data_IF_253673006359
#
_entry.id   IF_253673006359
#
_cell.length_a   1.000
_cell.length_b   1.000
_cell.length_c   1.000
_cell.angle_alpha   90.00
_cell.angle_beta   90.00
_cell.angle_gamma   90.00
#
_symmetry.space_group_name_H-M   'P 1'
#
loop_
_entity.id
_entity.type
_entity.pdbx_description
1 polymer ?
#
# COMPACT_ATOMS: atom_id res chain seq x y z
N UNK A 1 -30.79 11.56 0.06
CA UNK A 1 -32.28 11.26 0.92
C UNK A 1 -31.95 11.08 2.10
N UNK A 2 -31.17 9.58 2.21
CA UNK A 2 -30.81 9.36 4.02
C UNK A 2 -29.92 10.41 4.93
N UNK A 3 -28.62 10.69 4.16
CA UNK A 3 -27.86 12.02 5.18
C UNK A 3 -28.90 13.43 4.92
N UNK A 4 -29.49 13.71 4.02
CA UNK A 4 -30.42 15.01 4.25
C UNK A 4 -31.64 14.57 5.22
N UNK A 5 -32.07 13.55 5.58
CA UNK A 5 -32.89 13.27 6.49
C UNK A 5 -32.55 13.04 8.38
N UNK A 6 -31.11 12.59 8.32
CA UNK A 6 -30.73 11.82 9.75
C UNK A 6 -29.24 13.12 10.19
N UNK A 7 -28.69 14.02 9.21
CA UNK A 7 -27.39 14.11 9.07
C UNK A 7 -26.44 13.12 8.92
N UNK A 8 -25.00 13.64 8.42
CA UNK A 8 -24.19 12.81 7.80
C UNK A 8 -23.31 12.05 9.18
N UNK A 9 -23.33 12.05 10.22
CA UNK A 9 -22.87 11.84 11.59
C UNK A 9 -23.64 10.84 12.19
N UNK A 10 -24.81 10.46 11.88
CA UNK A 10 -25.87 9.59 12.74
C UNK A 10 -25.81 8.33 12.17
N UNK A 11 -26.14 7.47 13.28
CA UNK A 11 -25.97 5.96 13.22
C UNK A 11 -26.44 5.32 11.89
N UNK A 12 -27.70 5.45 11.62
CA UNK A 12 -28.73 5.50 10.31
C UNK A 12 -28.02 5.76 9.01
N UNK A 13 -27.21 6.56 8.73
CA UNK A 13 -26.16 6.51 7.50
C UNK A 13 -25.25 5.55 7.79
N UNK A 14 -24.67 4.85 8.64
CA UNK A 14 -23.57 3.72 8.69
C UNK A 14 -23.59 2.96 7.06
N UNK A 15 -24.66 2.24 7.37
CA UNK A 15 -24.77 1.47 6.07
C UNK A 15 -24.79 2.02 4.66
N UNK A 16 -25.15 3.02 4.52
CA UNK A 16 -25.21 4.03 3.41
C UNK A 16 -24.06 3.90 2.93
N UNK A 17 -22.90 4.49 3.84
CA UNK A 17 -21.37 4.86 3.68
C UNK A 17 -20.91 3.65 3.50
N UNK A 18 -21.02 2.47 4.35
CA UNK A 18 -20.50 1.06 3.93
C UNK A 18 -20.93 0.65 2.91
N UNK A 19 -21.63 0.46 2.30
CA UNK A 19 -22.02 0.22 1.65
C UNK A 19 -22.21 1.13 -0.09
N UNK A 20 -21.71 1.98 -0.04
CA UNK A 20 -21.62 3.17 -1.47
C UNK A 20 -19.91 3.14 -1.36
N UNK A 21 -18.98 3.27 0.02
CA UNK A 21 -17.67 3.15 -0.49
C UNK A 21 -17.21 1.29 -0.71
N UNK A 22 -17.65 0.76 -0.49
CA UNK A 22 -17.31 -1.00 -1.17
C UNK A 22 -17.56 -0.78 -2.51
N UNK A 23 -19.17 -0.26 -2.49
CA UNK A 23 -19.05 -0.05 -4.50
C UNK A 23 -18.31 0.49 -5.44
N UNK A 24 -17.82 1.83 -4.20
CA UNK A 24 -16.96 2.83 -4.76
C UNK A 24 -15.50 2.26 -4.99
N UNK A 25 -14.95 1.60 -4.34
CA UNK A 25 -13.96 1.01 -4.30
C UNK A 25 -13.72 -0.20 -5.71
N UNK A 26 -15.00 -0.52 -5.62
CA UNK A 26 -14.53 -2.03 -6.51
C UNK A 26 -14.53 -1.02 -7.82
N UNK A 27 -15.52 0.10 -7.99
CA UNK A 27 -15.60 0.87 -9.58
C UNK A 27 -14.14 1.39 -9.61
N UNK A 28 -13.32 1.82 -8.61
CA UNK A 28 -12.04 2.70 -8.49
C UNK A 28 -11.21 1.82 -9.33
N UNK A 29 -11.03 0.34 -8.39
CA UNK A 29 -10.37 -0.86 -8.70
C UNK A 29 -10.91 -1.18 -10.04
N UNK A 30 -11.42 -1.43 -11.02
CA UNK A 30 -11.74 -1.84 -12.39
C UNK A 30 -11.44 -0.83 -13.29
N UNK A 31 -11.48 0.83 -12.68
CA UNK A 31 -11.02 1.87 -13.87
C UNK A 31 -9.87 1.26 -13.90
N UNK A 32 -8.75 1.52 -12.66
CA UNK A 32 -7.50 1.45 -13.08
C UNK A 32 -6.74 -0.01 -13.43
N UNK A 33 -7.38 -1.52 -13.13
CA UNK A 33 -7.26 -2.02 -13.93
C UNK A 33 -7.25 -1.92 -15.71
N UNK A 34 -8.30 -1.39 -16.14
CA UNK A 34 -8.75 -0.74 -17.34
C UNK A 34 -7.62 -0.65 -17.74
N UNK A 35 -7.26 0.36 -17.60
CA UNK A 35 -5.81 1.51 -17.90
C UNK A 35 -4.89 0.88 -17.78
N UNK A 36 -4.08 -0.16 -16.81
CA UNK A 36 -3.20 -1.09 -16.01
C UNK A 36 -3.32 -2.11 -17.37
N UNK A 37 -4.05 -2.18 -18.42
CA UNK A 37 -4.17 -3.68 -19.30
C UNK A 37 -2.88 -3.11 -20.63
N UNK A 38 -2.20 -4.51 -20.09
CA UNK A 38 -1.19 -4.55 -21.19
C UNK A 38 -1.73 -4.22 -22.67
N UNK A 39 -1.14 -3.55 -23.27
CA UNK A 39 -1.97 -3.31 -24.94
C UNK A 39 -1.85 -4.42 -25.29
N UNK A 40 -3.02 -5.45 -25.96
CA UNK A 40 -2.82 -6.93 -26.27
C UNK A 40 -2.95 -6.86 -28.13
N UNK A 41 -1.63 -6.87 -28.35
CA UNK A 41 -1.45 -6.43 -30.13
C UNK A 41 -2.01 -7.48 -30.78
N UNK A 42 -3.25 -8.21 -31.24
CA UNK A 42 -3.60 -9.05 -31.69
C UNK A 42 -2.85 -9.62 -32.71
N UNK A 43 -2.43 -10.23 -32.61
CA UNK A 43 -1.17 -11.21 -33.27
C UNK A 43 -2.38 -12.11 -33.92
N UNK A 44 -2.60 -11.33 -35.09
CA UNK A 44 -4.08 -12.49 -35.48
C UNK A 44 -3.52 -13.38 -36.96
N UNK A 45 -2.76 -14.85 -37.34
CA UNK A 45 -2.54 -14.81 -38.57
C UNK A 45 -1.37 -16.27 -38.83
N UNK A 46 -1.92 -17.31 -38.41
CA UNK A 46 -0.66 -18.40 -38.69
C UNK A 46 -0.30 -18.60 -40.20
N UNK A 47 1.06 -18.90 -40.32
CA UNK A 47 1.32 -20.09 -40.83
C UNK A 47 2.70 -20.26 -41.34
N UNK A 48 3.52 -21.36 -40.99
CA UNK A 48 4.83 -22.06 -41.47
C UNK A 48 5.44 -21.70 -42.66
N UNK A 49 6.60 -21.86 -42.53
CA UNK A 49 7.98 -22.15 -42.64
C UNK A 49 8.37 -22.32 -44.14
N UNK A 50 10.00 -22.65 -44.12
CA UNK A 50 10.75 -22.19 -44.92
C UNK A 50 11.59 -21.84 -46.27
N UNK A 51 12.97 -21.62 -45.95
CA UNK A 51 14.08 -22.07 -46.54
C UNK A 51 14.06 -20.76 -47.83
N UNK A 52 15.66 -20.19 -47.99
CA UNK A 52 16.22 -19.81 -49.22
C UNK A 52 15.63 -18.27 -49.83
N UNK A 53 16.96 -17.78 -49.61
CA UNK A 53 16.69 -16.20 -50.15
C UNK A 53 17.01 -16.03 -51.61
N UNK A 54 16.52 -14.89 -51.70
CA UNK A 54 17.54 -14.11 -53.03
C UNK A 54 16.96 -12.44 -53.00
N UNK A 55 18.22 -11.67 -53.60
CA UNK A 55 18.30 -10.37 -53.37
C UNK A 55 17.81 -9.61 -54.38
N UNK A 56 16.99 -8.42 -54.08
CA UNK A 56 16.82 -7.38 -55.16
C UNK A 56 17.18 -6.23 -54.20
N UNK A 57 17.15 -5.31 -54.74
CA UNK A 57 17.52 -4.10 -53.86
C UNK A 57 17.48 -2.97 -55.17
N UNK A 58 16.38 -2.14 -54.12
CA UNK A 58 16.01 -0.70 -54.56
C UNK A 58 15.75 0.36 -53.94
N UNK A 59 15.77 1.89 -54.23
CA UNK A 59 16.25 2.55 -53.57
C UNK A 59 14.60 3.67 -53.62
N UNK A 60 14.42 4.75 -52.70
CA UNK A 60 13.37 5.70 -52.99
C UNK A 60 13.58 6.73 -51.64
N UNK A 61 14.23 7.78 -52.10
CA UNK A 61 14.99 8.29 -51.32
C UNK A 61 13.36 10.27 -51.43
N UNK A 62 13.32 10.82 -50.04
CA UNK A 62 12.62 11.86 -49.97
C UNK A 62 10.82 12.17 -49.91
N UNK A 63 10.52 13.11 -49.20
CA UNK A 63 10.68 13.99 -48.53
C UNK A 63 9.16 14.38 -47.71
N UNK A 64 9.17 15.42 -46.54
CA UNK A 64 8.36 15.32 -45.95
C UNK A 64 6.82 16.28 -46.33
N UNK A 65 5.90 15.67 -45.58
CA UNK A 65 5.13 16.91 -45.18
C UNK A 65 4.24 16.47 -43.96
N UNK A 66 3.79 17.81 -43.08
CA UNK A 66 3.38 17.91 -41.73
C UNK A 66 2.15 17.57 -41.58
N UNK A 67 2.03 16.51 -40.73
CA UNK A 67 0.44 16.32 -40.26
C UNK A 67 0.71 16.70 -38.52
N UNK A 68 -0.66 17.39 -38.14
CA UNK A 68 -0.76 18.30 -37.16
C UNK A 68 -0.97 17.27 -35.87
N UNK A 69 -0.19 18.19 -35.15
CA UNK A 69 -0.64 17.35 -33.47
C UNK A 69 -2.15 17.41 -33.35
N UNK A 70 -2.59 16.59 -33.26
CA UNK A 70 -3.85 16.70 -32.47
C UNK A 70 -3.48 16.74 -31.22
N UNK A 71 -3.54 17.34 -30.07
CA UNK A 71 -3.21 17.39 -28.85
C UNK A 71 -4.61 16.72 -28.34
N UNK A 72 -4.39 15.47 -27.97
CA UNK A 72 -5.06 14.33 -27.20
C UNK A 72 -5.54 14.84 -26.06
N UNK A 73 -6.42 15.20 -25.62
CA UNK A 73 -6.96 15.53 -24.57
C UNK A 73 -6.48 14.39 -23.19
N UNK A 74 -5.29 14.27 -22.56
CA UNK A 74 -4.73 13.14 -21.51
C UNK A 74 -5.84 13.45 -20.00
N UNK A 75 -7.33 12.84 -19.98
CA UNK A 75 -7.74 13.32 -19.18
C UNK A 75 -7.65 11.98 -18.47
N UNK A 76 -7.52 10.75 -18.68
CA UNK A 76 -7.95 9.71 -18.02
C UNK A 76 -7.38 9.42 -16.62
N UNK A 77 -6.53 10.34 -16.73
CA UNK A 77 -5.62 10.15 -14.70
C UNK A 77 -6.43 11.07 -14.18
N UNK A 78 -7.15 12.02 -13.95
CA UNK A 78 -7.86 12.61 -13.23
C UNK A 78 -9.08 12.02 -12.59
N UNK A 79 -9.83 11.29 -13.10
CA UNK A 79 -11.24 10.41 -12.80
C UNK A 79 -11.28 8.81 -12.08
N UNK A 80 -10.09 8.62 -12.03
CA UNK A 80 -9.52 7.37 -10.86
C UNK A 80 -9.47 7.69 -10.02
N UNK A 81 -8.55 8.39 -9.80
CA UNK A 81 -8.03 9.19 -8.05
C UNK A 81 -9.08 9.71 -7.57
N UNK A 82 -9.83 10.66 -7.63
CA UNK A 82 -10.88 10.74 -7.58
C UNK A 82 -11.98 9.97 -6.81
N UNK A 83 -12.50 8.93 -7.68
CA UNK A 83 -13.09 7.77 -7.65
C UNK A 83 -12.38 6.78 -6.17
N UNK A 84 -11.19 6.94 -6.47
CA UNK A 84 -10.55 5.81 -5.37
C UNK A 84 -10.79 6.64 -3.97
N UNK A 85 -10.12 8.19 -3.93
CA UNK A 85 -10.08 8.97 -2.75
C UNK A 85 -11.59 9.11 -2.59
N UNK A 86 -13.05 9.26 -3.29
CA UNK A 86 -13.79 8.88 -2.42
C UNK A 86 -14.35 8.48 -2.26
N UNK A 87 -13.61 6.48 -2.20
CA UNK A 87 -14.06 5.26 -1.64
C UNK A 87 -13.48 5.47 -0.23
N UNK A 88 -12.60 6.41 -0.46
CA UNK A 88 -11.68 6.20 1.49
C UNK A 88 -12.55 7.38 1.83
N UNK A 89 -13.49 8.53 1.50
CA UNK A 89 -13.37 9.38 2.68
C UNK A 89 -14.86 8.93 2.93
N UNK A 90 -15.59 8.65 1.99
CA UNK A 90 -16.92 7.65 2.07
C UNK A 90 -16.52 6.12 3.31
N UNK A 91 -15.86 5.82 3.25
CA UNK A 91 -15.42 4.35 4.11
C UNK A 91 -15.24 5.06 5.49
N UNK A 92 -14.50 6.17 5.44
CA UNK A 92 -14.04 7.37 6.86
C UNK A 92 -15.05 7.21 7.71
N UNK A 93 -15.62 8.30 7.10
CA UNK A 93 -17.39 8.26 7.68
C UNK A 93 -18.25 7.06 8.40
N UNK A 94 -18.05 5.74 7.83
CA UNK A 94 -18.43 5.04 8.12
C UNK A 94 -18.00 4.41 9.39
N UNK A 95 -16.24 4.30 9.68
CA UNK A 95 -15.78 4.25 10.27
C UNK A 95 -16.08 4.94 11.49
N UNK A 96 -16.03 6.58 11.32
CA UNK A 96 -16.02 7.33 12.56
C UNK A 96 -17.63 7.20 13.27
N UNK A 97 -18.52 6.92 12.21
CA UNK A 97 -19.84 6.53 13.01
C UNK A 97 -19.98 5.40 13.94
N UNK A 98 -19.55 4.32 13.35
CA UNK A 98 -19.41 3.07 14.22
C UNK A 98 -18.59 3.51 15.65
N UNK A 99 -17.74 3.84 15.60
CA UNK A 99 -16.12 4.59 16.84
C UNK A 99 -17.48 5.09 17.74
N UNK A 100 -17.80 6.16 17.06
CA UNK A 100 -18.75 6.97 17.60
C UNK A 100 -20.20 6.70 18.60
N UNK A 101 -20.76 5.31 17.68
CA UNK A 101 -21.90 4.78 18.54
C UNK A 101 -21.25 3.08 19.37
N UNK A 102 -20.10 2.68 18.81
CA UNK A 102 -19.54 2.13 19.97
C UNK A 102 -19.45 2.70 21.27
N UNK A 103 -19.51 4.22 21.50
CA UNK A 103 -18.38 4.91 22.35
C UNK A 103 -20.26 5.28 23.26
N UNK A 104 -20.87 5.72 22.89
CA UNK A 104 -22.02 6.43 23.21
C UNK A 104 -22.98 4.71 23.41
N UNK A 105 -22.52 3.46 23.21
CA UNK A 105 -23.36 2.74 23.92
C UNK A 105 -22.63 1.84 24.94
N UNK A 106 -21.50 2.15 25.11
CA UNK A 106 -20.65 1.61 26.56
C UNK A 106 -20.85 3.03 27.01
N UNK A 107 -21.21 4.16 27.29
CA UNK A 107 -21.70 5.16 28.43
C UNK A 107 -22.74 5.57 28.73
N UNK A 108 -23.49 5.12 27.84
CA UNK A 108 -24.97 4.60 28.35
C UNK A 108 -25.26 2.77 29.31
N UNK A 109 -24.13 2.14 29.41
CA UNK A 109 -24.02 0.91 29.76
C UNK A 109 -25.12 0.10 29.23
N UNK A 110 -25.49 0.08 27.99
CA UNK A 110 -26.01 -0.57 26.85
C UNK A 110 -25.41 -2.26 26.64
N UNK A 111 -26.33 -2.85 25.96
CA UNK A 111 -26.29 -4.71 26.45
C UNK A 111 -25.09 -4.76 25.39
N UNK A 112 -23.67 -5.83 26.11
CA UNK A 112 -22.31 -6.12 25.65
C UNK A 112 -23.16 -7.04 23.92
N UNK A 113 -23.80 -7.38 23.66
CA UNK A 113 -24.11 -7.98 22.00
C UNK A 113 -24.39 -7.16 21.36
N UNK A 114 -25.06 -5.61 21.91
CA UNK A 114 -25.08 -4.62 20.82
C UNK A 114 -23.76 -4.06 20.38
N UNK A 115 -23.12 -3.47 21.33
CA UNK A 115 -21.73 -3.48 21.05
C UNK A 115 -20.95 -4.01 20.79
N UNK A 116 -21.13 -5.66 20.66
CA UNK A 116 -20.30 -6.16 19.98
C UNK A 116 -20.92 -6.22 18.42
N UNK A 117 -22.53 -5.98 17.98
CA UNK A 117 -22.66 -5.78 17.02
C UNK A 117 -21.88 -4.88 15.61
N UNK A 118 -21.75 -3.45 16.78
CA UNK A 118 -21.23 -2.23 16.39
C UNK A 118 -19.87 -2.37 16.29
N UNK A 119 -19.13 -3.13 17.10
CA UNK A 119 -17.69 -3.66 16.61
C UNK A 119 -17.80 -4.52 15.36
N UNK A 120 -18.18 -5.82 14.92
CA UNK A 120 -18.19 -6.43 13.89
C UNK A 120 -18.22 -5.10 12.95
N UNK A 121 -19.52 -3.89 13.02
CA UNK A 121 -19.58 -3.08 11.91
C UNK A 121 -18.32 -2.22 11.65
N UNK A 122 -17.40 -1.97 12.63
CA UNK A 122 -16.60 -1.13 12.67
C UNK A 122 -15.39 -2.16 12.35
N UNK A 123 -15.46 -3.16 12.42
CA UNK A 123 -14.29 -4.71 11.99
C UNK A 123 -14.49 -4.90 10.40
N UNK A 124 -15.68 -4.84 10.04
CA UNK A 124 -16.22 -5.18 8.30
C UNK A 124 -15.63 -3.40 7.38
N UNK A 125 -16.22 -2.30 8.30
CA UNK A 125 -15.25 -1.16 7.59
C UNK A 125 -13.82 -1.26 7.73
N UNK A 126 -13.22 -1.38 8.81
CA UNK A 126 -11.86 -1.32 8.71
C UNK A 126 -11.17 -2.50 7.96
N UNK A 127 -11.78 -3.88 7.73
CA UNK A 127 -11.23 -4.69 6.61
C UNK A 127 -11.46 -3.53 5.11
N UNK A 128 -12.23 -3.10 4.63
CA UNK A 128 -12.80 -2.86 3.59
C UNK A 128 -11.87 -1.29 3.42
N UNK A 129 -11.22 -0.52 4.74
CA UNK A 129 -10.36 0.49 4.28
C UNK A 129 -8.78 -0.09 4.39
N UNK A 130 -8.77 -1.15 4.78
CA UNK A 130 -7.33 -2.46 4.55
C UNK A 130 -7.08 -2.57 3.10
N UNK A 131 -8.41 -2.81 2.45
CA UNK A 131 -8.48 -3.41 1.14
C UNK A 131 -8.50 -2.15 0.21
N UNK A 132 -8.46 -1.26 0.34
CA UNK A 132 -8.56 0.39 -0.39
C UNK A 132 -7.31 0.50 -0.54
N UNK A 133 -6.30 0.64 1.49
CA UNK A 133 -5.13 0.99 1.44
C UNK A 133 -4.26 -0.47 1.14
N UNK A 134 -4.25 -1.85 0.31
CA UNK A 134 -3.91 -2.71 -0.30
C UNK A 134 -3.67 -2.04 -2.15
N UNK A 135 -5.13 -1.36 -2.47
CA UNK A 135 -4.93 -0.71 -4.18
C UNK A 135 -4.55 0.31 -4.06
N UNK A 136 -4.17 1.14 -3.15
CA UNK A 136 -3.36 2.23 -3.15
C UNK A 136 -2.48 2.02 -2.84
N UNK A 137 -1.35 1.19 -2.95
CA UNK A 137 -0.31 0.71 -2.55
C UNK A 137 0.42 0.98 -1.23
N UNK A 138 -0.37 1.06 0.00
CA UNK A 138 0.03 1.83 1.13
C UNK A 138 -0.38 0.64 2.17
N UNK A 139 1.07 0.03 2.02
CA UNK A 139 0.55 -1.72 2.49
C UNK A 139 0.92 -1.92 4.01
N UNK A 140 1.52 -0.90 4.53
CA UNK A 140 1.58 -0.79 5.99
C UNK A 140 0.49 0.11 6.63
N UNK A 141 -0.24 1.16 6.04
CA UNK A 141 -1.37 1.56 6.76
C UNK A 141 -2.85 0.40 6.20
N UNK A 142 -2.58 -0.78 5.23
CA UNK A 142 -3.47 -1.49 4.76
C UNK A 142 -3.20 -2.72 6.45
N UNK A 143 -2.05 -3.48 6.81
CA UNK A 143 -2.01 -4.07 7.95
C UNK A 143 -2.33 -3.21 8.92
N UNK A 144 -1.97 -2.48 9.75
CA UNK A 144 -2.60 -1.27 10.59
C UNK A 144 -3.92 -1.44 10.79
N UNK A 145 -4.87 -1.21 9.73
CA UNK A 145 -6.65 -0.93 9.97
C UNK A 145 -6.52 -2.66 9.58
N UNK A 146 -5.92 -3.87 9.34
CA UNK A 146 -6.46 -5.26 8.87
C UNK A 146 -6.04 -5.83 10.43
N UNK A 147 -5.16 -5.45 11.28
CA UNK A 147 -4.60 -5.62 12.32
C UNK A 147 -5.80 -5.46 13.46
N UNK A 148 -5.99 -4.22 13.51
CA UNK A 148 -7.12 -3.86 14.17
C UNK A 148 -8.57 -4.27 14.25
N UNK A 149 -9.27 -4.65 12.83
CA UNK A 149 -9.84 -5.33 12.32
C UNK A 149 -9.92 -6.65 12.99
N UNK A 150 -8.98 -7.65 13.30
CA UNK A 150 -8.89 -9.13 13.23
C UNK A 150 -8.24 -9.04 14.54
N UNK A 151 -8.47 -8.13 15.55
CA UNK A 151 -8.42 -8.27 17.15
C UNK A 151 -10.00 -7.80 17.09
N UNK A 152 -10.77 -7.15 17.18
CA UNK A 152 -12.56 -6.95 17.22
C UNK A 152 -12.74 -8.37 16.38
N UNK A 153 -12.26 -9.26 15.45
CA UNK A 153 -13.11 -9.87 15.61
C UNK A 153 -12.86 -11.22 16.14
N UNK A 154 -11.37 -11.16 16.81
CA UNK A 154 -10.93 -12.33 17.07
C UNK A 154 -11.77 -12.52 19.15
N UNK A 155 -12.19 -10.99 19.38
CA UNK A 155 -12.90 -10.80 20.52
C UNK A 155 -14.18 -11.38 20.78
N UNK A 156 -14.90 -11.26 19.27
CA UNK A 156 -16.74 -11.38 19.08
C UNK A 156 -16.82 -12.56 18.15
N UNK A 157 -15.75 -12.66 17.18
CA UNK A 157 -16.46 -14.31 16.59
C UNK A 157 -15.31 -15.30 16.86
N UNK A 158 -16.28 -16.49 16.67
CA UNK A 158 -15.65 -18.10 17.02
C UNK A 158 -14.32 -18.14 15.98
N UNK A 159 -12.91 -18.50 16.16
CA UNK A 159 -12.01 -18.52 16.27
C UNK A 159 -11.95 -18.91 14.36
N UNK A 160 -12.86 -20.20 13.71
CA UNK A 160 -13.08 -20.30 12.93
C UNK A 160 -14.26 -19.76 11.62
N UNK A 161 -14.41 -18.21 12.28
CA UNK A 161 -14.71 -18.06 11.76
C UNK A 161 -14.60 -16.99 9.90
N UNK A 162 -15.70 -17.31 9.11
CA UNK A 162 -14.98 -17.24 7.57
C UNK A 162 -14.45 -15.41 7.77
N UNK A 163 -14.75 -14.67 8.16
CA UNK A 163 -14.37 -13.08 8.60
C UNK A 163 -13.28 -13.22 9.19
N UNK A 164 -12.75 -14.04 9.62
CA UNK A 164 -11.08 -14.08 10.28
C UNK A 164 -10.34 -14.26 9.16
N UNK A 165 -10.74 -15.31 8.40
CA UNK A 165 -9.96 -16.06 7.12
C UNK A 165 -9.74 -14.85 6.24
N UNK A 166 -11.04 -14.00 5.76
CA UNK A 166 -11.04 -13.27 4.82
C UNK A 166 -9.71 -12.00 5.54
N UNK A 167 -10.04 -11.77 6.51
CA UNK A 167 -8.92 -10.58 7.02
C UNK A 167 -7.45 -11.37 6.83
N UNK A 168 -7.30 -12.51 7.16
CA UNK A 168 -5.93 -13.18 6.87
C UNK A 168 -6.00 -13.12 5.43
N UNK A 169 -6.38 -13.43 4.28
CA UNK A 169 -5.96 -13.67 3.37
C UNK A 169 -6.03 -12.04 2.49
N UNK A 170 -6.63 -11.03 3.15
CA UNK A 170 -5.98 -9.52 2.61
C UNK A 170 -4.91 -9.13 3.41
N UNK A 171 -4.63 -9.34 4.35
CA UNK A 171 -3.16 -9.35 5.17
C UNK A 171 -1.94 -10.07 4.35
N UNK A 172 -2.02 -11.26 4.20
CA UNK A 172 -1.60 -12.14 3.21
C UNK A 172 -1.14 -11.25 1.47
N UNK A 173 -2.19 -10.84 1.02
CA UNK A 173 -2.48 -9.84 -0.22
C UNK A 173 -1.67 -8.78 -0.33
N UNK A 174 -1.53 -8.04 0.95
CA UNK A 174 -0.80 -6.77 1.50
C UNK A 174 0.78 -7.17 1.30
N UNK A 175 1.20 -7.90 2.21
CA UNK A 175 2.07 -8.50 2.19
C UNK A 175 2.80 -8.84 0.95
N UNK A 176 2.34 -9.84 -0.02
CA UNK A 176 2.52 -10.53 -1.46
C UNK A 176 2.86 -9.10 -1.86
N UNK A 177 1.90 -7.42 -2.34
CA UNK A 177 2.11 -6.69 -2.95
C UNK A 177 3.24 -5.91 -2.36
N UNK A 178 3.48 -6.13 -0.92
CA UNK A 178 5.06 -5.42 -0.73
C UNK A 178 6.18 -5.90 -0.64
N UNK A 179 6.22 -7.49 -1.12
CA UNK A 179 6.83 -8.20 -1.53
C UNK A 179 8.04 -8.84 -0.16
N UNK A 180 6.97 -9.02 0.86
CA UNK A 180 6.83 -9.68 2.17
C UNK A 180 6.56 -10.73 2.19
N UNK A 181 7.25 -12.13 1.11
CA UNK A 181 6.53 -13.18 0.78
C UNK A 181 6.37 -13.79 2.11
N UNK A 182 7.65 -14.02 3.31
CA UNK A 182 7.66 -14.96 4.42
C UNK A 182 6.41 -14.70 5.24
N UNK A 183 6.17 -13.58 5.19
CA UNK A 183 4.78 -13.11 6.01
C UNK A 183 3.29 -13.45 5.21
N UNK A 184 3.48 -13.37 4.33
CA UNK A 184 2.14 -13.38 3.37
C UNK A 184 1.82 -15.16 3.49
N UNK A 185 3.42 -16.00 3.46
CA UNK A 185 2.81 -17.13 3.37
C UNK A 185 2.18 -17.93 4.67
N UNK A 186 2.93 -17.19 5.87
CA UNK A 186 2.32 -16.95 7.32
C UNK A 186 0.58 -17.21 7.43
N UNK A 187 0.17 -15.78 6.87
CA UNK A 187 -1.27 -15.57 6.99
C UNK A 187 -1.95 -16.10 6.00
N UNK A 188 -1.59 -16.76 4.79
CA UNK A 188 -2.33 -17.70 4.00
C UNK A 188 -2.53 -19.10 4.94
N UNK A 189 -1.36 -19.94 5.15
CA UNK A 189 -1.02 -20.91 6.24
C UNK A 189 -2.39 -20.45 7.40
N UNK A 190 -2.27 -19.51 8.11
CA UNK A 190 -3.22 -19.46 8.94
C UNK A 190 -4.68 -18.83 8.61
N UNK A 191 -5.04 -18.86 7.04
CA UNK A 191 -6.12 -18.60 6.58
C UNK A 191 -6.75 -20.20 6.24
N UNK A 192 -6.14 -20.94 5.59
CA UNK A 192 -5.97 -22.56 5.96
C UNK A 192 -6.23 -22.75 6.66
N UNK A 193 -5.71 -22.96 7.89
CA UNK A 193 -6.31 -23.42 9.26
C UNK A 193 -7.63 -22.77 9.46
N UNK A 194 -8.07 -21.93 9.21
CA UNK A 194 -8.96 -21.57 9.82
C UNK A 194 -10.11 -21.87 8.99
N UNK A 195 -9.98 -22.32 7.85
CA UNK A 195 -10.98 -22.60 6.75
C UNK A 195 -11.34 -24.43 7.23
N UNK A 196 -10.04 -24.83 7.55
CA UNK A 196 -10.04 -26.26 7.86
C UNK A 196 -10.87 -26.30 9.39
N UNK A 197 -10.70 -25.81 10.25
CA UNK A 197 -11.25 -25.60 11.42
C UNK A 197 -12.31 -25.87 11.07
N UNK A 198 -13.05 -24.38 10.49
CA UNK A 198 -14.64 -24.38 9.88
C UNK A 198 -15.15 -25.30 9.18
N UNK A 199 -14.99 -26.33 8.21
CA UNK A 199 -14.96 -27.46 7.49
C UNK A 199 -15.28 -28.40 8.52
N UNK A 200 -14.27 -29.05 9.41
CA UNK A 200 -14.38 -30.09 10.58
C UNK A 200 -15.46 -29.65 11.59
N UNK A 201 -15.85 -28.13 12.17
CA UNK A 201 -16.89 -27.77 12.41
C UNK A 201 -18.43 -27.95 11.71
N UNK A 202 -18.65 -27.59 10.90
CA UNK A 202 -19.52 -28.23 9.69
C UNK A 202 -20.20 -29.55 9.92
N UNK A 203 -18.92 -30.58 9.40
CA UNK A 203 -19.56 -31.61 9.00
C UNK A 203 -19.73 -32.70 10.44
N UNK A 204 -19.11 -31.82 11.77
CA UNK A 204 -19.46 -32.44 12.92
C UNK A 204 -21.32 -31.96 12.72
N UNK A 205 -21.33 -30.67 12.80
CA UNK A 205 -22.66 -30.20 13.21
C UNK A 205 -23.94 -30.75 11.96
N UNK A 206 -23.01 -30.80 10.76
CA UNK A 206 -24.05 -31.86 9.64
C UNK A 206 -24.35 -33.22 10.23
N UNK A 207 -24.00 -34.05 11.15
CA UNK A 207 -23.97 -35.53 11.67
C UNK A 207 -25.79 -34.84 12.74
N UNK A 208 -25.71 -33.67 13.56
CA UNK A 208 -26.57 -33.73 14.79
C UNK A 208 -27.46 -33.21 14.18
N UNK A 209 -28.20 -31.90 12.54
CA UNK A 209 -29.02 -31.42 12.41
C UNK A 209 -29.62 -32.15 11.51
N UNK A 210 -30.94 -32.45 12.40
CA UNK A 210 -32.35 -32.97 11.44
C UNK A 210 -33.08 -32.00 10.71
N UNK A 211 -32.74 -30.74 10.64
CA UNK A 211 -33.35 -29.39 9.74
C UNK A 211 -32.96 -29.68 8.38
N UNK A 212 -33.36 -29.74 7.53
CA UNK A 212 -33.04 -30.21 5.95
C UNK A 212 -32.75 -28.67 5.05
N UNK A 213 -33.09 -27.71 4.94
CA UNK A 213 -32.98 -26.30 5.17
C UNK A 213 -31.08 -25.98 5.53
N UNK A 214 -31.30 -26.33 6.81
CA UNK A 214 -29.97 -26.06 7.37
C UNK A 214 -29.36 -26.85 7.13
N UNK A 215 -29.24 -27.81 6.57
CA UNK A 215 -28.39 -28.87 6.20
C UNK A 215 -28.26 -28.59 4.70
N UNK A 216 -28.65 -28.19 4.21
CA UNK A 216 -28.26 -27.61 2.31
C UNK A 216 -27.06 -26.55 2.48
N UNK A 217 -27.55 -25.46 3.36
CA UNK A 217 -26.84 -24.27 3.63
C UNK A 217 -25.40 -24.78 4.33
N UNK A 218 -25.32 -25.77 5.37
CA UNK A 218 -23.91 -26.12 5.57
C UNK A 218 -23.28 -26.91 4.52
N UNK A 219 -24.01 -27.54 3.43
CA UNK A 219 -23.30 -28.60 2.88
C UNK A 219 -22.82 -27.50 1.27
N UNK A 220 -23.50 -26.46 1.07
CA UNK A 220 -23.27 -25.46 0.03
C UNK A 220 -21.49 -24.48 0.83
N UNK A 221 -21.97 -24.03 2.30
CA UNK A 221 -20.60 -23.18 2.27
C UNK A 221 -19.15 -24.35 2.82
N UNK A 222 -19.70 -25.97 3.10
CA UNK A 222 -18.54 -26.78 2.80
C UNK A 222 -17.84 -26.95 1.56
N UNK A 223 -18.86 -26.77 0.52
CA UNK A 223 -18.08 -26.51 -0.69
C UNK A 223 -17.36 -25.79 -1.17
N UNK A 224 -18.11 -24.71 -0.44
CA UNK A 224 -17.11 -23.11 -0.92
C UNK A 224 -15.80 -22.99 -0.14
N UNK A 225 -15.89 -23.67 1.12
CA UNK A 225 -14.71 -24.21 1.79
C UNK A 225 -13.84 -25.19 1.22
N UNK A 226 -14.45 -26.27 0.75
CA UNK A 226 -13.76 -27.28 -0.03
C UNK A 226 -12.73 -26.65 -1.14
N UNK A 227 -13.38 -25.82 -2.18
CA UNK A 227 -13.51 -25.26 -3.57
C UNK A 227 -11.84 -23.93 -3.00
N UNK A 228 -12.41 -23.28 -1.99
CA UNK A 228 -11.08 -22.24 -1.83
C UNK A 228 -10.28 -22.92 -1.12
N UNK A 229 -9.76 -23.98 -0.50
CA UNK A 229 -8.43 -24.18 0.29
C UNK A 229 -7.35 -24.59 -1.21
N UNK A 230 -7.60 -24.93 -1.79
CA UNK A 230 -6.85 -25.49 -3.43
C UNK A 230 -6.36 -23.79 -3.69
N UNK A 231 -6.90 -22.78 -3.79
CA UNK A 231 -6.55 -21.45 -3.97
C UNK A 231 -5.50 -20.82 -3.19
N UNK A 232 -5.96 -21.41 -1.79
CA UNK A 232 -4.47 -20.79 -0.61
C UNK A 232 -3.52 -21.49 -0.90
N UNK A 233 -3.64 -23.26 -1.36
CA UNK A 233 -2.32 -23.85 -1.04
C UNK A 233 -1.62 -23.70 -2.40
N UNK A 234 -2.24 -22.66 -4.22
CA UNK A 234 -1.52 -22.15 -4.81
C UNK A 234 -1.24 -21.06 -4.87
N UNK A 235 -1.86 -20.08 -3.94
CA UNK A 235 -1.17 -18.76 -3.65
C UNK A 235 0.13 -18.92 -2.64
N UNK A 236 0.22 -20.21 -1.67
CA UNK A 236 1.24 -20.39 -0.95
C UNK A 236 2.58 -20.91 -1.68
N UNK A 237 2.14 -21.55 -2.97
CA UNK A 237 3.01 -22.03 -3.76
C UNK A 237 4.15 -20.40 -4.49
N UNK A 238 3.19 -19.92 -4.97
CA UNK A 238 3.45 -18.62 -5.61
C UNK A 238 4.61 -17.61 -4.81
N UNK A 239 4.14 -17.71 -3.71
CA UNK A 239 4.84 -16.78 -2.53
C UNK A 239 5.65 -17.42 -2.28
N UNK A 240 6.14 -18.75 -1.98
CA UNK A 240 7.28 -19.60 -1.90
C UNK A 240 7.92 -19.53 -3.18
N UNK A 241 8.03 -19.56 -4.28
CA UNK A 241 8.14 -19.29 -5.59
C UNK A 241 9.23 -17.95 -5.30
N UNK A 242 8.26 -16.87 -5.50
CA UNK A 242 8.40 -15.79 -5.26
C UNK A 242 9.58 -14.94 -4.28
N UNK A 243 9.24 -15.70 -3.22
CA UNK A 243 10.34 -15.48 -2.12
C UNK A 243 11.82 -16.21 -2.63
N UNK A 244 12.07 -17.68 -3.05
CA UNK A 244 12.82 -17.85 -4.09
C UNK A 244 14.09 -17.47 -4.71
N UNK A 245 13.01 -16.66 -5.49
CA UNK A 245 13.32 -15.64 -6.38
C UNK A 245 13.79 -14.45 -6.43
N UNK A 246 13.04 -14.21 -5.35
CA UNK A 246 14.07 -12.59 -4.59
C UNK A 246 15.36 -12.93 -3.98
N UNK A 247 15.54 -14.05 -3.13
CA UNK A 247 16.98 -14.44 -2.29
C UNK A 247 17.74 -14.68 -3.87
N UNK A 248 17.61 -15.14 -4.66
CA UNK A 248 18.47 -15.76 -6.10
C UNK A 248 18.60 -14.40 -6.68
N UNK A 249 17.73 -13.35 -6.69
CA UNK A 249 18.60 -12.20 -7.24
C UNK A 249 19.02 -11.39 -6.54
N UNK A 250 19.40 -11.09 -5.37
CA UNK A 250 19.83 -10.33 -3.94
C UNK A 250 21.28 -11.07 -3.83
N UNK A 251 20.92 -12.73 -4.10
CA UNK A 251 22.33 -13.17 -4.00
C UNK A 251 23.17 -12.81 -5.33
N UNK A 252 22.34 -12.66 -6.56
CA UNK A 252 23.08 -12.47 -7.66
C UNK A 252 23.61 -11.21 -8.01
N UNK A 253 22.95 -9.89 -6.96
CA UNK A 253 23.19 -8.33 -7.40
C UNK A 253 24.51 -8.41 -6.66
N UNK A 254 24.35 -9.34 -4.69
CA UNK A 254 25.53 -8.91 -4.52
C UNK A 254 26.59 -8.93 -4.88
N UNK A 255 26.64 -10.78 -5.52
CA UNK A 255 27.53 -11.46 -6.40
C UNK A 255 28.69 -10.01 -7.34
N UNK A 256 27.43 -9.15 -8.05
CA UNK A 256 27.65 -8.39 -9.11
C UNK A 256 28.93 -7.29 -8.55
N UNK A 257 28.03 -7.04 -6.79
CA UNK A 257 28.94 -5.75 -6.66
C UNK A 257 29.78 -6.11 -5.81
N UNK A 258 30.03 -7.38 -5.20
CA UNK A 258 31.42 -7.93 -4.63
C UNK A 258 32.65 -7.92 -6.34
N UNK A 259 32.04 -8.52 -6.99
CA UNK A 259 32.95 -8.35 -8.25
C UNK A 259 33.74 -6.91 -8.95
N UNK A 260 32.34 -6.15 -8.71
CA UNK A 260 32.89 -4.68 -9.01
C UNK A 260 33.89 -4.24 -8.19
N UNK A 261 33.23 -4.34 -6.81
CA UNK A 261 34.46 -3.83 -6.07
C UNK A 261 35.73 -3.96 -5.40
N UNK A 262 35.95 -5.65 -5.77
CA UNK A 262 37.57 -6.42 -6.19
C UNK A 262 38.56 -5.47 -7.57
N UNK A 263 37.42 -5.50 -8.54
CA UNK A 263 37.72 -5.17 -9.66
C UNK A 263 38.59 -3.55 -9.23
N UNK A 264 37.67 -2.59 -8.82
CA UNK A 264 38.04 -1.32 -8.22
C UNK A 264 39.30 -1.44 -7.10
N UNK A 265 39.85 -2.15 -6.34
CA UNK A 265 40.36 -2.04 -5.35
C UNK A 265 41.77 -3.09 -6.17
N UNK A 266 41.78 -3.81 -7.25
CA UNK A 266 42.58 -3.56 -8.13
C UNK A 266 43.24 -2.80 -9.54
N UNK A 267 42.88 -1.79 -9.76
CA UNK A 267 42.74 -0.52 -10.45
C UNK A 267 43.94 0.54 -9.52
N UNK A 268 45.00 1.08 -10.22
CA UNK A 268 46.33 1.54 -9.27
C UNK A 268 45.67 3.05 -8.88
N UNK A 269 45.14 3.15 -7.75
CA UNK A 269 44.91 4.24 -7.22
C UNK A 269 46.32 5.02 -7.44
N UNK A 270 46.34 6.15 -8.24
CA UNK A 270 46.86 7.05 -9.07
C UNK A 270 47.36 8.03 -7.54
N UNK A 271 47.99 7.15 -7.03
CA UNK A 271 48.86 8.40 -5.22
C UNK A 271 50.07 9.27 -6.09
N UNK A 272 49.54 10.08 -7.12
CA UNK A 272 50.21 11.25 -7.04
C UNK A 272 49.82 12.13 -5.96
N UNK A 273 50.28 12.15 -4.75
CA UNK A 273 50.34 13.71 -4.09
C UNK A 273 51.00 14.53 -4.96
N UNK A 274 50.30 15.26 -5.61
CA UNK A 274 50.31 16.74 -5.79
C UNK A 274 50.47 17.40 -4.88
N UNK A 275 50.66 17.94 -4.26
CA UNK A 275 50.71 18.94 -3.15
C UNK A 275 49.98 20.23 -3.80
N UNK A 276 48.56 20.25 -3.10
CA UNK A 276 47.96 21.38 -3.33
C UNK A 276 48.37 22.61 -3.60
N UNK A 277 48.23 22.99 -4.54
CA UNK A 277 49.43 24.45 -4.98
C UNK A 277 48.76 25.35 -4.59
N UNK A 278 49.03 26.33 -3.63
CA UNK A 278 48.42 27.44 -3.01
C UNK A 278 48.37 28.61 -3.96
N UNK A 279 46.63 28.46 -4.26
CA UNK A 279 46.37 29.49 -5.50
C UNK A 279 46.66 30.67 -4.77
N UNK A 280 46.93 31.00 -3.32
CA UNK A 280 47.05 32.48 -3.08
C UNK A 280 47.31 33.44 -3.80
N UNK A 281 48.27 33.13 -5.15
CA UNK A 281 48.81 33.84 -5.84
C UNK A 281 47.93 34.31 -7.61
N UNK A 282 46.31 33.53 -7.40
CA UNK A 282 45.72 33.69 -8.28
C UNK A 282 44.77 34.67 -7.98
N UNK A 283 44.18 35.41 -6.87
CA UNK A 283 43.61 36.39 -6.25
C UNK A 283 44.21 37.68 -6.30
N UNK A 284 43.71 38.16 -7.45
CA UNK A 284 44.25 39.65 -7.86
C UNK A 284 43.50 40.50 -7.00
N UNK A 285 44.16 41.14 -6.02
CA UNK A 285 43.72 41.92 -4.95
C UNK A 285 43.86 43.65 -5.83
N UNK A 286 42.41 44.12 -6.14
CA UNK A 286 41.94 45.01 -6.43
C UNK A 286 43.07 46.14 -6.06
N UNK A 287 43.96 47.22 -6.97
CA UNK A 287 44.39 48.81 -6.62
C UNK A 287 43.85 49.05 -5.66
N UNK A 288 44.93 49.49 -4.80
CA UNK A 288 44.15 50.92 -4.07
C UNK A 288 43.96 51.75 -4.85
N UNK A 289 43.12 52.98 -5.28
CA UNK A 289 42.72 53.44 -5.91
C UNK A 289 42.91 54.82 -4.33
N UNK A 290 43.70 55.96 -4.82
CA UNK A 290 44.02 57.21 -3.65
C UNK A 290 42.98 58.39 -3.90
N UNK A 291 43.17 58.99 -2.43
CA UNK A 291 42.34 60.16 -2.04
C UNK A 291 40.88 60.17 -2.20
N UNK A 292 40.28 60.95 -1.12
CA UNK A 292 40.29 62.04 -0.12
C UNK A 292 40.09 61.37 0.99
N UNK A 293 40.70 62.70 2.43
CA UNK A 293 40.14 62.70 3.57
C UNK A 293 39.12 63.70 3.88
N UNK A 294 38.56 62.95 5.49
CA UNK A 294 38.52 64.22 6.22
C UNK A 294 37.45 63.20 7.22
N UNK A 295 37.99 62.57 8.55
CA UNK A 295 37.53 62.94 9.35
C UNK A 295 36.02 63.46 10.18
N UNK A 296 35.83 63.32 11.21
CA UNK A 296 36.12 62.51 12.23
C UNK A 296 34.73 61.29 12.70
N UNK A 297 34.52 61.03 14.09
CA UNK A 297 35.44 59.66 14.42
C UNK A 297 35.29 58.55 15.59
N UNK A 298 36.04 57.70 15.57
CA UNK A 298 36.45 57.19 17.33
C UNK A 298 35.02 57.89 18.29
N UNK A 299 34.76 57.08 19.35
CA UNK A 299 35.64 55.61 20.25
C UNK A 299 34.71 54.53 20.47
N UNK A 300 35.19 53.43 20.04
CA UNK A 300 35.87 52.05 20.81
C UNK A 300 35.11 51.93 22.43
N UNK A 301 35.16 50.93 22.63
CA UNK A 301 35.56 49.87 23.80
C UNK A 301 34.05 49.87 25.20
N UNK A 302 34.40 49.42 25.95
CA UNK A 302 34.56 47.26 26.13
C UNK A 302 34.42 47.30 27.96
N UNK A 303 33.39 46.19 27.90
CA UNK A 303 33.66 45.00 29.53
C UNK A 303 33.12 45.59 30.57
N UNK A 304 32.10 45.58 31.64
CA UNK A 304 32.01 44.07 32.09
C UNK A 304 31.24 43.59 33.18
N UNK A 305 30.41 42.32 33.10
CA UNK A 305 30.88 41.47 33.88
C UNK A 305 30.48 41.50 35.51
N UNK A 306 29.74 40.52 35.78
CA UNK A 306 29.36 39.80 37.15
C UNK A 306 28.06 40.76 37.81
N UNK A 307 27.68 40.04 39.12
CA UNK A 307 27.71 38.82 39.96
C UNK A 307 26.53 38.37 39.98
N UNK A 308 25.90 37.41 40.17
CA UNK A 308 25.49 36.85 41.41
C UNK A 308 24.22 36.72 42.16
N UNK A 309 23.44 35.55 42.27
CA UNK A 309 23.22 35.00 43.23
C UNK A 309 22.69 35.83 44.92
N UNK A 310 21.67 35.41 45.77
CA UNK A 310 20.75 33.94 46.03
C UNK A 310 19.84 34.56 46.13
N UNK A 311 18.81 33.49 47.13
CA UNK A 311 17.99 33.62 48.66
C UNK A 311 16.36 33.49 48.15
N UNK A 312 16.13 32.31 48.22
CA UNK A 312 14.54 31.57 48.85
C UNK A 312 13.80 32.74 49.69
N UNK A 313 12.35 32.52 49.22
CA UNK A 313 11.15 31.84 50.40
C UNK A 313 9.78 31.33 49.86
N UNK A 314 9.65 30.84 50.93
CA UNK A 314 8.02 30.34 51.16
C UNK A 314 7.00 31.68 51.01
N UNK A 315 5.77 31.59 50.14
CA UNK A 315 4.77 31.66 50.80
C UNK A 315 3.34 31.17 49.44
#
# INVERSE_FOLDING_TARGET
MIVELYGSDHENTYEYYYYYGMATLELGKIQGQVFNAPNEKEDNGEAQNSAAGTITNEKGEGDGENSEKEDGEESGDEEDDDTMKLAWEVLENARCIAMAKIEALKAERSGVSVIEEWQLKLADVLVVLGDHSVSDGKYDQALEDLEQALEIQKNVLPSNSRKIAQTYILMADACTSGMNYDEAINYFEKTKETLKSRSEHLENKLKEVGDQEQKLDMQDELKDLEEMVPLIDDKIADSKSSAEQMEKTKEAIKAQFDGFAALMSQLPQSSEQKEANDISNLVRRPAKRPVEETETTAEEKKKTKAEEEEGTSEL
#
